data_IF_647104355632
#
_entry.id   IF_647104355632
#
_cell.length_a   1.000
_cell.length_b   1.000
_cell.length_c   1.000
_cell.angle_alpha   90.00
_cell.angle_beta   90.00
_cell.angle_gamma   90.00
#
_symmetry.space_group_name_H-M   'P 1'
#
loop_
_entity.id
_entity.type
_entity.pdbx_description
1 polymer ?
#
# COMPACT_ATOMS: atom_id res chain seq x y z
N UNK A 1 14.88 19.14 7.99
CA UNK A 1 14.42 20.65 9.21
C UNK A 1 13.00 21.18 8.77
N UNK A 2 12.44 20.29 7.48
CA UNK A 2 10.84 20.48 7.45
C UNK A 2 9.79 18.96 7.22
N UNK A 3 9.75 18.06 8.20
CA UNK A 3 8.93 17.19 7.87
C UNK A 3 7.73 17.37 8.39
N UNK A 4 6.95 17.45 7.20
CA UNK A 4 5.48 17.74 7.44
C UNK A 4 4.83 17.10 6.37
N UNK A 5 3.48 16.84 6.47
CA UNK A 5 2.20 16.58 5.16
C UNK A 5 2.43 17.85 4.49
N UNK A 6 2.20 17.60 3.08
CA UNK A 6 1.62 18.55 2.33
C UNK A 6 1.14 19.26 2.50
N UNK A 7 -0.19 18.70 2.74
CA UNK A 7 -1.47 19.19 3.51
C UNK A 7 -1.86 20.73 4.06
N UNK A 8 -0.56 20.15 5.18
CA UNK A 8 -0.43 21.04 6.48
C UNK A 8 0.46 21.78 6.26
N UNK A 9 1.63 21.90 5.14
CA UNK A 9 2.98 22.88 4.90
C UNK A 9 1.78 23.91 4.17
N UNK A 10 1.11 24.09 3.81
CA UNK A 10 0.73 25.56 3.00
C UNK A 10 -0.27 26.38 4.15
N UNK A 11 -0.37 25.67 5.58
CA UNK A 11 -0.67 26.89 6.79
C UNK A 11 0.57 27.52 7.18
N UNK A 12 1.74 26.63 7.08
CA UNK A 12 3.12 27.17 7.51
C UNK A 12 3.88 27.90 6.16
N UNK A 13 3.20 27.93 5.21
CA UNK A 13 3.38 29.06 4.10
C UNK A 13 2.99 30.27 3.54
N UNK A 14 1.98 30.53 4.63
CA UNK A 14 1.25 32.00 4.58
C UNK A 14 1.86 33.37 4.31
N UNK A 15 3.23 33.53 4.13
CA UNK A 15 3.84 34.28 4.74
C UNK A 15 5.17 34.53 3.43
N UNK A 16 4.94 32.99 2.73
CA UNK A 16 5.78 33.68 1.42
C UNK A 16 4.92 33.67 0.10
N UNK A 17 5.75 34.02 -0.89
CA UNK A 17 5.08 34.64 -2.30
C UNK A 17 6.21 33.54 -3.26
N UNK A 18 5.62 32.52 -3.87
CA UNK A 18 5.99 31.86 -4.72
C UNK A 18 6.11 32.33 -6.17
N UNK A 19 6.44 32.09 -7.18
CA UNK A 19 6.67 32.51 -8.96
C UNK A 19 6.09 31.32 -9.34
N UNK A 20 6.36 29.94 -8.72
CA UNK A 20 5.61 28.53 -9.33
C UNK A 20 5.94 27.31 -8.13
N UNK A 21 4.91 26.15 -7.76
CA UNK A 21 5.12 25.37 -7.29
C UNK A 21 5.16 23.89 -8.17
N UNK A 22 6.47 23.63 -8.06
CA UNK A 22 6.10 21.89 -9.14
C UNK A 22 5.99 20.91 -8.26
N UNK A 23 4.73 20.20 -8.30
CA UNK A 23 4.65 18.84 -7.31
C UNK A 23 4.86 17.60 -8.18
N UNK A 24 5.91 17.08 -8.11
CA UNK A 24 5.77 15.41 -8.10
C UNK A 24 5.19 14.42 -7.85
N UNK A 25 4.49 14.15 -7.93
CA UNK A 25 2.98 13.46 -7.35
C UNK A 25 3.44 11.59 -7.97
N UNK A 26 4.88 11.20 -6.61
CA UNK A 26 4.79 9.30 -7.85
C UNK A 26 6.07 8.86 -6.38
N UNK A 27 6.21 8.17 -6.39
CA UNK A 27 7.44 7.19 -6.20
C UNK A 27 8.03 6.91 -7.28
N UNK A 28 9.50 7.40 -7.52
CA UNK A 28 10.66 7.07 -7.84
C UNK A 28 10.75 5.73 -7.90
N UNK A 29 11.51 4.84 -8.55
CA UNK A 29 11.60 3.58 -8.82
C UNK A 29 12.80 2.97 -7.64
N UNK A 30 13.70 3.87 -7.46
CA UNK A 30 14.60 3.75 -6.17
C UNK A 30 14.00 4.23 -4.96
N UNK A 31 12.59 4.79 -4.83
CA UNK A 31 12.41 4.73 -3.71
C UNK A 31 11.54 3.40 -3.25
N UNK A 32 10.82 2.63 -4.12
CA UNK A 32 10.61 1.08 -3.90
C UNK A 32 11.28 0.32 -4.19
N UNK A 33 12.67 0.30 -3.93
CA UNK A 33 13.66 -0.76 -4.11
C UNK A 33 14.30 -0.73 -2.56
N UNK A 34 13.56 0.28 -1.84
CA UNK A 34 13.64 -0.07 -0.20
C UNK A 34 13.19 -0.81 0.62
N UNK A 35 13.81 -2.73 0.54
CA UNK A 35 12.48 -3.70 0.71
C UNK A 35 12.03 -3.06 2.66
N UNK A 36 13.17 -2.75 2.77
CA UNK A 36 13.06 -2.33 4.24
C UNK A 36 11.15 -1.36 4.74
N UNK A 37 11.39 -0.60 3.59
CA UNK A 37 9.27 -0.06 4.15
C UNK A 37 8.62 -0.57 4.02
N UNK A 38 8.83 -2.31 2.72
CA UNK A 38 7.44 -2.94 2.56
C UNK A 38 7.02 -2.04 1.19
N UNK A 39 7.55 -1.22 0.71
CA UNK A 39 6.97 -1.10 -0.72
C UNK A 39 7.35 -1.51 -2.04
N UNK A 40 8.52 -2.82 -1.97
CA UNK A 40 8.82 -3.13 -2.90
C UNK A 40 7.81 -4.56 -3.39
N UNK A 41 7.79 -4.59 -4.83
CA UNK A 41 7.38 -6.07 -5.22
C UNK A 41 8.13 -7.16 -5.36
N UNK A 42 9.34 -6.56 -5.54
CA UNK A 42 10.28 -7.53 -6.11
C UNK A 42 11.15 -8.19 -4.76
N UNK A 43 11.31 -7.61 -3.52
CA UNK A 43 12.12 -7.48 -2.61
C UNK A 43 10.76 -8.02 -1.67
N UNK A 44 11.04 -9.28 -0.64
CA UNK A 44 10.37 -10.03 0.32
C UNK A 44 11.12 -8.20 1.52
N UNK A 45 9.85 -7.83 1.88
CA UNK A 45 10.04 -7.02 3.66
C UNK A 45 9.26 -7.22 4.46
N UNK A 46 8.84 -5.85 5.72
CA UNK A 46 8.16 -5.75 6.64
C UNK A 46 7.09 -5.56 6.13
N UNK A 47 5.45 -5.94 6.21
CA UNK A 47 4.59 -4.87 5.40
C UNK A 47 3.87 -4.26 6.43
N UNK A 48 5.01 -2.73 6.55
CA UNK A 48 4.79 -1.57 6.75
C UNK A 48 3.91 -0.75 5.53
N UNK A 49 4.37 -0.27 4.74
CA UNK A 49 4.02 0.65 3.35
C UNK A 49 3.53 2.09 3.83
N UNK A 50 4.25 2.29 5.14
CA UNK A 50 3.78 3.39 5.49
C UNK A 50 4.63 4.69 4.79
N UNK A 51 4.29 5.75 4.04
CA UNK A 51 5.48 7.05 3.72
C UNK A 51 5.90 8.03 4.93
N UNK A 52 5.02 7.82 5.90
CA UNK A 52 5.60 8.55 7.34
C UNK A 52 5.52 7.30 8.04
N UNK A 53 6.69 7.56 9.72
CA UNK A 53 6.83 6.72 10.92
C UNK A 53 5.44 6.78 11.64
N UNK A 54 4.55 7.69 11.30
CA UNK A 54 3.29 8.03 12.00
C UNK A 54 2.46 7.17 11.23
N UNK A 55 0.84 6.68 11.99
CA UNK A 55 -0.10 5.78 11.57
C UNK A 55 -0.07 4.72 11.35
N UNK A 56 -1.23 3.89 10.66
CA UNK A 56 -1.52 2.63 10.68
C UNK A 56 -0.68 1.76 9.63
N UNK A 57 0.01 0.84 10.03
CA UNK A 57 0.28 -0.06 8.75
C UNK A 57 -0.21 -0.64 8.11
N UNK A 58 0.26 -1.52 6.88
CA UNK A 58 -0.60 -2.29 6.35
C UNK A 58 -0.75 -3.18 6.91
N UNK A 59 0.28 -3.66 7.25
CA UNK A 59 0.12 -5.29 8.68
C UNK A 59 -0.72 -5.41 9.42
N UNK A 60 -1.09 -4.12 10.41
CA UNK A 60 -2.16 -3.63 11.15
C UNK A 60 -3.61 -3.46 10.34
N UNK A 61 -3.65 -3.12 9.56
CA UNK A 61 -4.78 -2.80 8.54
C UNK A 61 -5.43 -4.51 7.79
N UNK A 62 -4.31 -4.93 7.75
CA UNK A 62 -4.44 -6.19 6.93
C UNK A 62 -5.22 -7.70 8.09
N UNK A 63 -4.65 -7.61 9.05
CA UNK A 63 -4.91 -8.45 10.22
C UNK A 63 -6.14 -7.80 11.17
N UNK A 64 -6.14 -6.74 10.83
CA UNK A 64 -7.54 -6.35 11.91
C UNK A 64 -8.31 -5.27 11.46
N UNK A 65 -8.57 -5.19 10.16
CA UNK A 65 -9.94 -4.18 9.58
C UNK A 65 -10.88 -5.52 9.02
N UNK A 66 -12.28 -4.81 9.46
CA UNK A 66 -13.29 -5.99 8.43
C UNK A 66 -13.15 -6.36 7.11
N UNK A 67 -13.84 -7.36 6.66
CA UNK A 67 -14.00 -8.01 5.13
C UNK A 67 -14.04 -6.93 4.24
N UNK A 68 -15.35 -6.07 5.01
CA UNK A 68 -15.93 -5.22 3.90
C UNK A 68 -14.78 -4.29 3.25
N UNK A 69 -14.21 -3.47 4.51
CA UNK A 69 -13.24 -2.38 4.81
C UNK A 69 -12.57 -2.57 3.75
N UNK A 70 -11.46 -4.06 3.94
CA UNK A 70 -10.35 -4.77 2.93
C UNK A 70 -10.81 -4.19 1.54
N UNK A 71 -12.35 -5.16 1.16
CA UNK A 71 -12.87 -5.12 0.08
C UNK A 71 -12.48 -3.59 -0.50
N UNK A 72 -13.02 -2.46 0.51
CA UNK A 72 -13.37 -1.53 -0.71
C UNK A 72 -12.10 -0.23 -0.16
N UNK A 73 -11.33 -0.49 0.23
CA UNK A 73 -10.50 -0.28 0.33
C UNK A 73 -9.48 -0.52 -1.41
N UNK A 74 -8.90 -2.20 -1.69
CA UNK A 74 -8.81 -2.56 -2.89
C UNK A 74 -9.72 -2.30 -3.73
N UNK A 75 -10.99 -2.17 -4.10
CA UNK A 75 -11.88 -1.06 -5.22
C UNK A 75 -10.93 -0.19 -5.47
N UNK A 76 -11.77 1.01 -4.19
CA UNK A 76 -11.49 2.21 -4.37
C UNK A 76 -10.22 2.69 -4.77
N UNK A 77 -9.59 2.15 -4.46
CA UNK A 77 -7.93 2.84 -4.71
C UNK A 77 -7.16 1.91 -5.14
N UNK A 78 -7.20 0.84 -5.56
CA UNK A 78 -6.95 -0.35 -6.42
C UNK A 78 -7.56 -0.47 -7.81
N UNK A 79 -8.59 -0.54 -7.75
CA UNK A 79 -9.67 -0.34 -9.21
C UNK A 79 -9.72 -1.90 -9.38
N UNK A 80 -9.66 -2.67 -8.44
CA UNK A 80 -9.36 -4.22 -8.78
C UNK A 80 -11.05 -4.55 -8.50
N UNK A 81 -11.75 -5.18 -9.75
CA UNK A 81 -12.93 -5.92 -9.32
C UNK A 81 -13.24 -7.19 -8.80
N UNK A 82 -12.06 -7.92 -8.25
CA UNK A 82 -11.86 -9.16 -7.19
C UNK A 82 -11.64 -8.42 -6.08
N UNK A 83 -11.85 -7.45 -5.56
CA UNK A 83 -11.20 -7.24 -4.52
C UNK A 83 -12.21 -7.94 -3.16
N UNK A 84 -13.55 -7.96 -3.60
CA UNK A 84 -14.54 -8.95 -2.56
C UNK A 84 -13.41 -10.38 -2.21
N UNK A 85 -12.95 -11.01 -3.42
CA UNK A 85 -12.66 -12.35 -3.36
C UNK A 85 -11.58 -12.30 -2.63
N UNK A 86 -10.43 -11.07 -2.94
CA UNK A 86 -8.88 -10.45 -2.39
C UNK A 86 -8.88 -10.81 -1.15
N UNK A 87 -10.10 -9.64 -0.26
CA UNK A 87 -10.51 -9.48 1.07
C UNK A 87 -10.93 -10.76 1.64
N UNK A 88 -11.82 -11.38 1.22
CA UNK A 88 -11.97 -12.96 1.66
C UNK A 88 -10.87 -13.84 1.78
N UNK A 89 -9.92 -13.89 1.24
CA UNK A 89 -9.09 -15.03 1.21
C UNK A 89 -7.56 -14.09 1.97
N UNK A 90 -7.60 -12.68 2.52
CA UNK A 90 -6.98 -12.54 3.27
C UNK A 90 -7.28 -12.35 4.88
N UNK A 91 -8.96 -12.57 4.74
CA UNK A 91 -9.42 -13.11 5.98
C UNK A 91 -9.66 -14.24 6.28
N UNK A 92 -9.14 -15.12 5.55
CA UNK A 92 -9.05 -16.80 5.66
C UNK A 92 -7.49 -16.99 6.13
N UNK A 93 -6.55 -16.62 5.65
CA UNK A 93 -5.45 -16.31 5.70
C UNK A 93 -4.52 -16.44 7.22
N UNK A 94 -5.19 -14.75 7.44
CA UNK A 94 -4.52 -14.46 8.67
C UNK A 94 -5.58 -15.19 10.04
N UNK A 95 -6.53 -16.01 9.66
CA UNK A 95 -6.57 -16.96 10.57
C UNK A 95 -5.78 -18.15 10.94
N UNK A 96 -5.04 -18.31 10.26
CA UNK A 96 -4.37 -19.56 10.16
C UNK A 96 -2.68 -18.95 10.54
N UNK A 97 -2.32 -17.67 10.01
CA UNK A 97 -0.87 -17.24 9.73
C UNK A 97 -0.99 -15.63 9.92
N UNK A 98 -0.25 -14.88 11.06
CA UNK A 98 -0.61 -13.22 10.49
C UNK A 98 0.84 -12.97 9.17
N UNK A 99 -0.23 -12.07 8.78
CA UNK A 99 0.32 -11.37 7.37
C UNK A 99 1.44 -10.16 7.73
N UNK A 100 2.94 -11.05 7.62
CA UNK A 100 3.59 -9.66 8.27
C UNK A 100 4.57 -9.33 7.14
N UNK A 101 4.52 -9.53 6.00
CA UNK A 101 5.25 -9.58 4.95
C UNK A 101 4.74 -9.70 3.61
N UNK A 102 5.09 -8.46 3.06
CA UNK A 102 5.06 -8.24 1.55
C UNK A 102 4.55 -9.36 0.53
N UNK A 103 5.30 -10.61 0.45
CA UNK A 103 5.67 -11.30 -0.13
C UNK A 103 4.81 -12.63 0.10
N UNK A 104 3.89 -12.75 1.88
CA UNK A 104 2.90 -13.19 2.01
C UNK A 104 1.83 -12.52 1.42
N UNK A 105 0.99 -11.31 1.66
CA UNK A 105 0.32 -10.88 0.67
C UNK A 105 -0.04 -10.57 -0.54
N UNK A 106 1.05 -10.52 -1.50
CA UNK A 106 1.21 -11.21 -2.34
C UNK A 106 1.01 -12.14 -3.14
N UNK A 107 1.38 -13.37 -2.30
CA UNK A 107 0.58 -14.81 -2.65
C UNK A 107 -0.94 -14.61 -2.90
N UNK A 108 -1.12 -14.35 -0.97
CA UNK A 108 -2.73 -14.33 -1.29
C UNK A 108 -3.05 -13.76 -2.59
N UNK A 109 -2.91 -12.42 -2.66
CA UNK A 109 -3.94 -11.92 -3.82
C UNK A 109 -3.43 -12.63 -5.45
N UNK A 110 -2.36 -13.23 -5.29
CA UNK A 110 -2.28 -13.87 -6.69
C UNK A 110 -2.76 -15.45 -6.53
N UNK A 111 -3.11 -16.06 -5.27
CA UNK A 111 -3.95 -16.90 -5.31
C UNK A 111 -5.47 -16.33 -5.77
N UNK A 112 -5.97 -15.27 -4.83
CA UNK A 112 -7.17 -14.94 -4.97
C UNK A 112 -7.63 -14.73 -6.65
N UNK A 113 -6.51 -14.03 -7.66
CA UNK A 113 -7.13 -13.47 -8.63
C UNK A 113 -6.63 -14.63 -9.49
N UNK A 114 -6.54 -16.11 -9.58
CA UNK A 114 -5.50 -16.99 -10.11
C UNK A 114 -4.92 -16.53 -11.32
N UNK A 115 -3.92 -17.80 -11.42
CA UNK A 115 -3.23 -17.82 -12.79
C UNK A 115 -3.92 -17.33 -14.03
N UNK A 116 -3.92 -16.26 -14.43
CA UNK A 116 -4.41 -15.76 -16.07
C UNK A 116 -3.08 -16.05 -16.72
N UNK A 117 -2.54 -17.04 -17.57
CA UNK A 117 -1.58 -16.75 -18.24
C UNK A 117 -1.73 -15.86 -19.01
N UNK A 118 -0.31 -15.29 -19.49
CA UNK A 118 -0.50 -14.21 -20.22
C UNK A 118 -0.13 -12.61 -19.85
N UNK A 119 -0.58 -12.32 -18.42
CA UNK A 119 -0.26 -10.87 -18.34
C UNK A 119 1.19 -10.49 -17.13
N UNK A 120 1.88 -9.87 -17.01
CA UNK A 120 3.04 -9.41 -15.94
C UNK A 120 2.49 -8.90 -15.39
N UNK A 121 2.57 -9.12 -14.07
CA UNK A 121 2.74 -8.68 -12.56
C UNK A 121 0.94 -8.20 -12.46
N UNK A 122 0.70 -9.36 -11.43
CA UNK A 122 -0.75 -8.68 -10.69
C UNK A 122 -0.40 -7.48 -9.69
N UNK A 123 0.41 -6.98 -9.36
CA UNK A 123 0.24 -6.23 -7.87
C UNK A 123 1.07 -4.98 -8.44
N UNK A 124 0.36 -4.53 -9.36
CA UNK A 124 0.92 -2.82 -9.80
C UNK A 124 -0.35 -2.05 -9.49
#
# INVERSE_FOLDING_TARGET
CCKSNFADSFGKLKQQKFDGIVMDLGVSSMQLDIAGRGFSFLYDGPLDMRMSAQGFSAEEFVNTADEQEISDVIYKYGNESLSRRIAKNIIKYRKIARIDSTRKLAEIVRYSIGFRKGKIAFAT
#
